data_IF_129704796070
#
_entry.id   IF_129704796070
#
_cell.length_a   1.000
_cell.length_b   1.000
_cell.length_c   1.000
_cell.angle_alpha   90.00
_cell.angle_beta   90.00
_cell.angle_gamma   90.00
#
_symmetry.space_group_name_H-M   'P 1'
#
loop_
_entity.id
_entity.type
_entity.pdbx_description
1 polymer ?
#
# COMPACT_ATOMS: atom_id res chain seq x y z
N UNK A 1 -22.30 20.47 49.66
CA UNK A 1 -23.71 21.11 48.84
C UNK A 1 -23.36 21.57 47.75
N UNK A 2 -24.46 21.75 46.29
CA UNK A 2 -24.15 21.63 45.03
C UNK A 2 -23.14 21.94 44.60
N UNK A 3 -22.86 21.13 43.46
CA UNK A 3 -21.92 21.30 42.14
C UNK A 3 -22.16 20.31 41.50
N UNK A 4 -23.04 19.84 41.14
CA UNK A 4 -23.51 17.94 40.50
C UNK A 4 -24.24 18.07 38.61
N UNK A 5 -24.37 19.30 38.32
CA UNK A 5 -25.37 18.86 36.92
C UNK A 5 -24.25 19.12 35.85
N UNK A 6 -23.47 20.30 36.34
CA UNK A 6 -22.86 20.85 34.98
C UNK A 6 -21.29 20.34 34.85
N UNK A 7 -21.02 19.11 35.63
CA UNK A 7 -19.69 18.60 35.30
C UNK A 7 -19.87 17.26 34.83
N UNK A 8 -20.92 16.63 35.05
CA UNK A 8 -21.73 15.60 35.01
C UNK A 8 -21.63 15.69 33.45
N UNK A 9 -22.40 16.70 32.74
CA UNK A 9 -21.97 17.23 31.46
C UNK A 9 -21.39 17.46 30.15
N UNK A 10 -20.45 17.67 31.41
CA UNK A 10 -19.41 18.42 30.97
C UNK A 10 -18.29 17.15 30.01
N UNK A 11 -18.40 16.17 31.29
CA UNK A 11 -17.85 14.53 31.42
C UNK A 11 -18.51 13.68 30.20
N UNK A 12 -19.68 14.18 29.84
CA UNK A 12 -20.78 13.49 28.96
C UNK A 12 -20.17 13.50 27.45
N UNK A 13 -20.06 15.03 27.58
CA UNK A 13 -19.78 15.74 26.52
C UNK A 13 -18.18 15.64 25.93
N UNK A 14 -17.77 15.20 26.92
CA UNK A 14 -15.74 15.00 26.41
C UNK A 14 -16.03 13.05 26.34
N UNK A 15 -16.80 12.88 26.65
CA UNK A 15 -16.46 11.58 26.67
C UNK A 15 -16.93 10.80 25.03
N UNK A 16 -17.96 11.83 24.85
CA UNK A 16 -18.89 12.05 23.41
C UNK A 16 -18.16 12.32 22.19
N UNK A 17 -17.20 13.45 22.34
CA UNK A 17 -16.21 14.16 21.50
C UNK A 17 -14.99 13.18 21.55
N UNK A 18 -14.81 12.62 21.94
CA UNK A 18 -13.62 11.69 21.91
C UNK A 18 -13.94 10.44 21.43
N UNK A 19 -15.15 9.96 21.79
CA UNK A 19 -15.77 8.57 20.97
C UNK A 19 -15.73 8.89 19.61
N UNK A 20 -16.42 10.37 19.22
CA UNK A 20 -16.37 10.54 17.60
C UNK A 20 -14.81 10.67 16.94
N UNK A 21 -14.45 11.30 17.26
CA UNK A 21 -12.65 11.41 17.03
C UNK A 21 -11.94 10.19 16.72
N UNK A 22 -12.56 9.28 17.58
CA UNK A 22 -11.95 7.95 17.10
C UNK A 22 -12.73 7.01 16.09
N UNK A 23 -13.99 6.92 15.85
CA UNK A 23 -14.93 6.65 14.93
C UNK A 23 -14.41 7.42 13.57
N UNK A 24 -14.07 8.51 13.27
CA UNK A 24 -13.50 9.57 12.40
C UNK A 24 -12.25 8.96 11.99
N UNK A 25 -11.15 8.71 13.01
CA UNK A 25 -9.87 8.57 12.68
C UNK A 25 -9.78 7.16 12.46
N UNK A 26 -10.55 6.35 12.90
CA UNK A 26 -10.32 5.06 12.28
C UNK A 26 -11.02 4.55 10.81
N UNK A 27 -11.81 5.11 10.26
CA UNK A 27 -12.47 5.44 9.02
C UNK A 27 -11.46 6.26 8.28
N UNK A 28 -10.86 6.70 8.45
CA UNK A 28 -9.95 7.28 7.34
C UNK A 28 -8.82 6.54 7.17
N UNK A 29 -8.13 5.85 7.99
CA UNK A 29 -6.89 5.41 7.96
C UNK A 29 -6.98 3.66 7.03
N UNK A 30 -8.48 3.35 6.99
CA UNK A 30 -8.38 2.21 5.91
C UNK A 30 -8.52 2.42 4.30
N UNK A 31 -8.45 3.74 3.91
CA UNK A 31 -8.37 4.15 2.84
C UNK A 31 -6.95 4.16 2.24
N UNK A 32 -5.35 4.40 3.05
CA UNK A 32 -4.48 4.55 2.07
C UNK A 32 -3.36 2.89 2.80
N UNK A 33 -4.15 2.02 2.76
CA UNK A 33 -3.71 1.01 3.07
C UNK A 33 -3.80 -0.09 1.54
N UNK A 34 -4.88 0.29 0.73
CA UNK A 34 -5.28 -0.41 -0.17
C UNK A 34 -4.51 -0.26 -1.82
N UNK A 35 -3.86 1.05 -1.65
CA UNK A 35 -3.59 1.87 -3.10
C UNK A 35 -1.92 1.24 -3.00
N UNK A 36 -1.38 0.16 -2.17
CA UNK A 36 0.12 0.41 -2.78
C UNK A 36 0.57 -0.77 -2.87
N UNK A 37 -0.63 -1.80 -2.69
CA UNK A 37 -0.09 -3.73 -2.78
C UNK A 37 -0.23 -4.31 -3.77
N UNK A 38 -0.46 -3.49 -4.73
CA UNK A 38 -0.89 -4.85 -6.15
C UNK A 38 0.07 -4.48 -7.50
N UNK A 39 0.74 -3.34 -7.36
CA UNK A 39 1.56 -3.07 -8.53
C UNK A 39 2.85 -3.46 -8.82
N UNK A 40 3.86 -3.68 -7.26
CA UNK A 40 4.99 -4.32 -6.99
C UNK A 40 5.02 -5.63 -8.22
N UNK A 41 4.30 -6.55 -7.65
CA UNK A 41 4.29 -7.86 -8.05
C UNK A 41 3.49 -8.13 -9.36
N UNK A 42 3.07 -7.10 -9.67
CA UNK A 42 2.46 -7.55 -11.15
C UNK A 42 3.35 -6.84 -12.29
N UNK A 43 4.02 -5.88 -11.68
CA UNK A 43 5.01 -5.45 -12.53
C UNK A 43 7.18 -7.02 -12.34
N UNK A 44 6.76 -7.13 -11.51
CA UNK A 44 7.94 -8.10 -11.48
C UNK A 44 6.85 -9.67 -12.40
N UNK A 45 6.17 -9.69 -12.46
CA UNK A 45 4.93 -10.69 -13.03
C UNK A 45 5.70 -10.48 -14.95
N UNK A 46 5.18 -9.68 -15.31
CA UNK A 46 5.03 -8.95 -16.78
C UNK A 46 6.47 -8.74 -16.95
N UNK A 47 7.66 -8.34 -16.35
CA UNK A 47 9.25 -8.70 -16.40
C UNK A 47 9.73 -9.96 -16.63
N UNK A 48 8.74 -11.07 -15.94
CA UNK A 48 9.50 -12.23 -16.02
C UNK A 48 9.02 -12.92 -17.42
N UNK A 49 7.34 -12.46 -17.82
CA UNK A 49 6.89 -13.24 -18.85
C UNK A 49 8.13 -12.64 -20.27
N UNK A 50 7.94 -11.35 -20.15
CA UNK A 50 9.05 -10.69 -21.29
C UNK A 50 10.41 -11.71 -21.88
N UNK A 51 10.73 -11.51 -20.34
CA UNK A 51 12.02 -12.34 -20.74
C UNK A 51 11.91 -13.90 -21.02
N UNK A 52 10.96 -14.64 -20.59
CA UNK A 52 10.44 -15.79 -21.14
C UNK A 52 10.17 -15.63 -22.32
N UNK A 53 9.55 -15.09 -23.31
CA UNK A 53 9.41 -15.27 -24.46
C UNK A 53 10.75 -14.81 -25.21
N UNK A 54 11.58 -13.96 -24.89
CA UNK A 54 12.60 -13.71 -25.17
C UNK A 54 13.67 -14.66 -25.42
N UNK A 55 13.87 -15.26 -24.24
CA UNK A 55 14.40 -16.79 -24.05
C UNK A 55 13.82 -17.59 -25.33
N UNK A 56 13.13 -18.08 -25.72
CA UNK A 56 12.40 -18.67 -25.70
C UNK A 56 12.52 -18.56 -27.63
N UNK A 57 12.49 -17.01 -28.17
CA UNK A 57 11.69 -16.46 -29.07
C UNK A 57 13.34 -16.28 -30.26
N UNK A 58 14.62 -16.85 -29.19
CA UNK A 58 15.96 -16.28 -29.39
C UNK A 58 16.99 -17.69 -30.06
N UNK A 59 17.48 -17.71 -31.01
CA UNK A 59 17.64 -18.70 -32.11
C UNK A 59 18.65 -19.21 -30.83
N UNK A 60 19.82 -19.06 -30.08
CA UNK A 60 20.74 -19.51 -29.14
C UNK A 60 20.42 -19.42 -27.80
N UNK A 61 20.86 -20.20 -26.77
CA UNK A 61 20.57 -20.20 -25.12
C UNK A 61 21.51 -18.72 -25.10
N UNK A 62 20.45 -17.98 -24.56
CA UNK A 62 20.79 -16.64 -23.46
C UNK A 62 20.76 -17.14 -22.18
N UNK A 63 22.08 -16.64 -21.27
CA UNK A 63 22.19 -16.39 -19.78
C UNK A 63 20.97 -15.56 -19.58
N UNK A 64 20.10 -15.51 -18.79
CA UNK A 64 19.46 -14.83 -17.72
C UNK A 64 19.80 -14.01 -16.98
N UNK A 65 21.07 -13.81 -16.95
CA UNK A 65 21.91 -12.75 -16.06
C UNK A 65 22.28 -11.34 -17.29
N UNK A 66 22.50 -11.90 -17.79
CA UNK A 66 23.16 -11.07 -19.54
C UNK A 66 21.92 -10.06 -20.04
N UNK A 67 20.32 -11.01 -19.52
CA UNK A 67 19.45 -10.40 -20.17
C UNK A 67 18.78 -9.19 -19.35
N UNK A 68 18.98 -10.08 -18.24
CA UNK A 68 18.61 -8.89 -17.26
C UNK A 68 19.56 -7.35 -16.90
N UNK A 69 21.09 -7.75 -17.02
CA UNK A 69 21.86 -6.45 -17.18
C UNK A 69 21.36 -5.56 -18.60
N UNK A 70 21.65 -6.62 -19.48
CA UNK A 70 20.85 -5.50 -20.48
C UNK A 70 19.68 -5.17 -20.84
N UNK A 71 19.11 -5.64 -19.87
CA UNK A 71 17.35 -4.86 -19.74
C UNK A 71 18.07 -3.74 -19.17
N UNK A 72 18.76 -3.28 -17.57
CA UNK A 72 19.01 -2.42 -17.00
C UNK A 72 19.71 -1.59 -17.41
N UNK A 73 20.90 -2.08 -18.48
CA UNK A 73 21.82 -1.28 -18.99
C UNK A 73 21.00 0.10 -20.08
N UNK A 74 19.43 -0.64 -20.76
CA UNK A 74 18.99 -0.01 -21.74
C UNK A 74 18.03 0.83 -21.20
N UNK A 75 17.80 0.77 -19.75
CA UNK A 75 16.95 1.91 -19.57
C UNK A 75 18.27 3.14 -18.77
N UNK A 76 19.20 2.89 -18.50
CA UNK A 76 19.95 3.82 -18.77
C UNK A 76 20.67 4.81 -20.15
#
# INVERSE_FOLDING_TARGET
MFKGSNFKKATLFVTTVSLLTLVIGFGVQRRCAAQSGGNDYESIELFTDVLSIVKKSYVEEVDTKKLVYGAINGML
#
